data_IF_142733157210
#
_entry.id   IF_142733157210
#
_cell.length_a   1.000
_cell.length_b   1.000
_cell.length_c   1.000
_cell.angle_alpha   90.00
_cell.angle_beta   90.00
_cell.angle_gamma   90.00
#
_symmetry.space_group_name_H-M   'P 1'
#
loop_
_entity.id
_entity.type
_entity.pdbx_description
1 polymer ?
#
# COMPACT_ATOMS: atom_id res chain seq x y z
N UNK A 1 9.98 -6.13 11.83
CA UNK A 1 10.13 -6.27 10.63
C UNK A 1 9.16 -5.49 9.69
N UNK A 2 7.44 -4.80 10.11
CA UNK A 2 6.66 -3.74 9.61
C UNK A 2 7.82 -2.52 9.29
N UNK A 3 8.33 -2.42 10.19
CA UNK A 3 9.48 -0.33 10.52
C UNK A 3 10.25 -0.96 9.02
N UNK A 4 10.93 -1.92 9.05
CA UNK A 4 12.31 -2.11 8.56
C UNK A 4 11.72 -2.56 6.47
N UNK A 5 10.48 -3.33 6.44
CA UNK A 5 9.89 -3.15 5.32
C UNK A 5 9.72 -1.89 4.67
N UNK A 6 8.41 -1.09 5.57
CA UNK A 6 7.99 0.05 5.16
C UNK A 6 9.23 1.39 4.98
N UNK A 7 9.83 0.68 5.84
CA UNK A 7 11.60 1.93 5.57
C UNK A 7 12.08 1.90 3.68
N UNK A 8 12.15 0.63 3.59
CA UNK A 8 12.86 0.17 2.25
C UNK A 8 11.37 0.10 1.14
N UNK A 9 10.39 0.03 1.45
CA UNK A 9 9.33 0.29 0.64
C UNK A 9 9.46 1.97 0.52
N UNK A 10 8.84 3.02 1.28
CA UNK A 10 9.15 3.90 1.32
C UNK A 10 10.33 4.82 0.45
N UNK A 11 11.27 4.15 0.60
CA UNK A 11 12.70 4.78 0.09
C UNK A 11 11.89 4.46 -1.78
N UNK A 12 12.49 2.74 -1.92
CA UNK A 12 11.93 2.53 -3.21
C UNK A 12 10.65 3.43 -4.10
N UNK A 13 9.72 3.43 -3.39
CA UNK A 13 8.62 4.52 -3.78
C UNK A 13 8.73 5.94 -4.19
N UNK A 14 9.82 6.03 -3.25
CA UNK A 14 10.28 7.32 -2.95
C UNK A 14 10.74 8.01 -4.10
N UNK A 15 12.46 7.13 -4.51
CA UNK A 15 13.09 6.64 -5.84
C UNK A 15 12.00 6.83 -7.48
N UNK A 16 10.91 6.06 -7.17
CA UNK A 16 10.35 5.60 -8.37
C UNK A 16 9.29 7.04 -8.75
N UNK A 17 8.36 7.84 -7.73
CA UNK A 17 8.33 8.82 -7.54
C UNK A 17 8.70 10.23 -8.05
N UNK A 18 9.91 9.97 -7.59
CA UNK A 18 10.79 11.78 -7.58
C UNK A 18 11.68 11.65 -8.75
N UNK A 19 12.07 10.29 -9.52
CA UNK A 19 13.28 9.81 -10.16
C UNK A 19 12.58 9.36 -11.60
N UNK A 20 11.83 8.27 -11.49
CA UNK A 20 11.59 7.28 -12.78
C UNK A 20 10.14 7.82 -13.36
N UNK A 21 9.25 8.04 -12.69
CA UNK A 21 8.16 8.71 -13.14
C UNK A 21 8.53 9.84 -14.04
N UNK A 22 9.26 10.96 -13.14
CA UNK A 22 9.60 12.52 -14.30
C UNK A 22 10.62 12.49 -15.45
N UNK A 23 11.22 11.28 -15.25
CA UNK A 23 12.29 10.61 -16.26
C UNK A 23 11.48 10.11 -17.81
N UNK A 24 10.59 9.48 -16.95
CA UNK A 24 9.09 8.98 -18.39
C UNK A 24 8.27 10.12 -19.21
N UNK A 25 8.77 11.60 -18.40
CA UNK A 25 7.54 12.77 -18.42
C UNK A 25 6.47 12.80 -18.20
N UNK A 26 5.77 11.50 -16.69
CA UNK A 26 4.90 12.16 -15.95
C UNK A 26 4.66 13.42 -15.27
N UNK A 27 4.02 13.98 -15.41
CA UNK A 27 3.57 14.76 -14.38
C UNK A 27 3.84 14.63 -12.86
N UNK A 28 4.07 15.01 -12.00
CA UNK A 28 4.22 14.61 -10.56
C UNK A 28 3.43 16.17 -9.42
N UNK A 29 3.56 16.84 -10.41
CA UNK A 29 3.28 18.44 -9.36
C UNK A 29 1.82 18.31 -9.15
N UNK A 30 0.37 17.73 -10.23
CA UNK A 30 -0.25 17.15 -9.02
C UNK A 30 -0.83 16.60 -8.05
N UNK A 31 0.53 16.01 -7.50
CA UNK A 31 0.09 15.52 -6.27
C UNK A 31 0.19 17.17 -5.08
N UNK A 32 0.35 18.13 -4.99
CA UNK A 32 0.08 19.26 -4.27
C UNK A 32 -1.32 19.40 -4.54
N UNK A 33 -2.32 18.99 -5.49
CA UNK A 33 -3.54 18.72 -5.48
C UNK A 33 -4.42 17.84 -4.96
N UNK A 34 -3.72 17.20 -4.41
CA UNK A 34 -4.24 15.83 -3.46
C UNK A 34 -4.60 16.59 -2.39
N UNK A 35 -5.96 15.83 -2.12
CA UNK A 35 -7.04 16.07 -0.67
C UNK A 35 -5.96 15.45 0.55
N UNK A 36 -4.84 15.09 0.00
CA UNK A 36 -3.77 15.04 1.22
C UNK A 36 -2.64 15.49 1.22
N UNK A 37 -2.10 16.46 0.15
CA UNK A 37 -0.82 17.40 -0.19
C UNK A 37 -1.58 18.95 0.37
N UNK A 38 -2.67 18.95 0.69
CA UNK A 38 -3.05 20.72 1.38
C UNK A 38 -3.75 20.58 2.21
N UNK A 39 -3.27 18.99 3.46
CA UNK A 39 -3.63 18.84 4.59
C UNK A 39 -2.37 19.51 5.51
N UNK A 40 -2.74 19.69 6.69
CA UNK A 40 -1.38 20.57 7.72
C UNK A 40 -0.45 19.04 7.74
N UNK A 41 0.93 19.53 7.81
CA UNK A 41 2.00 18.46 8.12
C UNK A 41 1.49 17.84 9.73
N UNK A 42 1.52 18.22 10.56
CA UNK A 42 0.93 18.14 11.89
C UNK A 42 -0.19 16.87 11.76
N UNK A 43 -1.29 17.34 11.00
CA UNK A 43 -2.75 16.66 10.70
C UNK A 43 -2.20 15.12 10.15
N UNK A 44 -1.69 15.43 9.05
CA UNK A 44 -0.97 14.35 8.48
C UNK A 44 -0.10 13.19 8.91
N UNK A 45 0.97 13.68 9.22
CA UNK A 45 1.52 13.00 10.33
C UNK A 45 1.81 13.51 11.91
N UNK A 46 1.74 12.18 12.22
CA UNK A 46 1.46 10.60 12.08
C UNK A 46 -0.17 10.09 11.55
N UNK A 47 -1.22 11.54 12.29
CA UNK A 47 -2.01 10.91 12.96
C UNK A 47 -2.85 10.33 11.34
N UNK A 48 -3.48 11.27 10.47
CA UNK A 48 -4.23 10.56 9.02
C UNK A 48 -3.86 9.65 8.73
N UNK A 49 -2.63 9.58 8.66
CA UNK A 49 -1.69 8.28 7.78
C UNK A 49 -1.70 6.61 8.84
N UNK A 50 -1.84 7.18 10.33
CA UNK A 50 -1.66 5.90 10.49
C UNK A 50 -3.00 5.48 10.90
N UNK A 51 -4.70 6.59 10.63
CA UNK A 51 -5.70 6.07 10.27
C UNK A 51 -6.04 5.50 8.98
N UNK A 52 -5.42 5.87 8.14
CA UNK A 52 -5.43 5.65 6.41
C UNK A 52 -5.21 4.11 6.46
N UNK A 53 -3.64 4.09 6.95
CA UNK A 53 -3.05 2.51 6.93
C UNK A 53 -3.80 1.50 7.58
N UNK A 54 -4.36 1.58 9.11
CA UNK A 54 -5.35 1.08 9.81
C UNK A 54 -6.35 0.79 9.24
N UNK A 55 -6.91 1.69 8.32
CA UNK A 55 -8.93 1.07 7.92
C UNK A 55 -8.40 0.27 6.34
N UNK A 56 -7.02 0.90 4.90
CA UNK A 56 -6.91 0.07 4.38
C UNK A 56 -6.12 -1.47 4.57
N UNK A 57 -5.40 -1.58 5.68
CA UNK A 57 -4.66 -3.08 6.08
C UNK A 57 -6.14 -3.49 6.37
N UNK A 58 -6.91 -3.27 7.39
CA UNK A 58 -8.36 -4.16 7.81
C UNK A 58 -8.95 -4.35 6.89
N UNK A 59 -9.19 -3.43 5.75
CA UNK A 59 -9.93 -4.20 4.69
C UNK A 59 -9.55 -4.97 3.69
N UNK A 60 -8.08 -4.31 2.93
CA UNK A 60 -7.46 -4.92 2.05
C UNK A 60 -6.88 -6.41 2.03
N UNK A 61 -6.18 -6.32 3.83
CA UNK A 61 -5.41 -7.64 4.32
C UNK A 61 -6.01 -8.86 5.11
N UNK A 62 -6.91 -7.80 6.25
CA UNK A 62 -7.48 -8.18 7.51
C UNK A 62 -8.71 -9.09 6.54
N UNK A 63 -9.89 -7.95 5.78
CA UNK A 63 -11.28 -8.49 5.39
C UNK A 63 -10.86 -9.37 3.77
N UNK A 64 -10.44 -8.83 2.94
CA UNK A 64 -10.32 -9.05 1.52
C UNK A 64 -9.74 -10.07 1.29
N UNK A 65 -8.30 -9.94 1.52
CA UNK A 65 -7.54 -10.83 1.47
C UNK A 65 -7.81 -12.57 2.11
N UNK A 66 -7.71 -12.10 3.34
CA UNK A 66 -8.16 -13.11 4.33
C UNK A 66 -9.71 -13.98 3.42
N UNK A 67 -10.85 -13.46 3.23
CA UNK A 67 -11.81 -14.52 3.19
C UNK A 67 -11.66 -14.70 1.32
N UNK A 68 -11.02 -14.26 0.66
CA UNK A 68 -10.02 -14.50 -0.66
C UNK A 68 -9.40 -16.35 -0.81
N UNK A 69 -8.67 -16.04 0.33
CA UNK A 69 -7.44 -16.99 0.89
C UNK A 69 -8.43 -18.21 1.49
N UNK A 70 -9.13 -17.66 2.28
CA UNK A 70 -10.23 -19.29 2.94
C UNK A 70 -11.07 -19.62 1.87
N UNK A 71 -11.40 -18.72 1.15
CA UNK A 71 -12.01 -19.23 -0.24
C UNK A 71 -11.13 -20.24 -1.26
N UNK A 72 -9.99 -19.83 -1.91
CA UNK A 72 -8.92 -20.68 -2.62
C UNK A 72 -8.66 -22.13 -1.91
N UNK A 73 -8.42 -21.93 -0.48
CA UNK A 73 -7.90 -22.92 0.49
C UNK A 73 -8.95 -23.87 0.36
N UNK A 74 -10.01 -23.86 0.56
CA UNK A 74 -11.56 -24.63 0.29
C UNK A 74 -11.67 -25.04 -1.10
N UNK A 75 -11.30 -24.59 -1.83
CA UNK A 75 -11.96 -24.56 -3.01
C UNK A 75 -10.57 -25.72 -3.60
N UNK A 76 -9.41 -25.46 -3.52
CA UNK A 76 -8.17 -26.72 -3.16
C UNK A 76 -8.15 -27.41 -2.76
N UNK A 77 -9.24 -27.94 -2.03
CA UNK A 77 -9.55 -29.42 -0.81
C UNK A 77 -8.32 -29.58 -0.07
N UNK A 78 -7.46 -28.43 0.07
CA UNK A 78 -6.30 -28.17 1.43
C UNK A 78 -6.66 -27.62 2.55
N UNK A 79 -7.36 -27.71 3.60
CA UNK A 79 -7.90 -27.64 4.63
C UNK A 79 -7.07 -27.65 5.69
N UNK A 80 -5.63 -27.70 5.24
CA UNK A 80 -4.45 -27.41 6.44
C UNK A 80 -4.27 -25.68 6.06
N UNK A 81 -4.35 -25.04 7.14
CA UNK A 81 -4.32 -23.20 6.97
C UNK A 81 -2.97 -22.68 7.21
N UNK A 82 -2.04 -23.41 6.01
CA UNK A 82 -0.60 -22.72 5.31
C UNK A 82 -0.06 -22.94 4.05
N UNK A 83 -1.27 -22.57 3.11
CA UNK A 83 -0.76 -22.55 1.91
C UNK A 83 -0.83 -21.37 1.51
N UNK A 84 0.23 -20.83 0.27
CA UNK A 84 0.01 -19.57 -0.83
C UNK A 84 -1.03 -19.43 -1.31
N UNK A 85 -1.85 -18.50 -0.72
CA UNK A 85 -3.09 -18.30 -2.10
C UNK A 85 -2.59 -17.16 -3.00
N UNK A 86 -1.94 -17.78 -3.78
CA UNK A 86 -1.37 -16.69 -5.12
C UNK A 86 -2.97 -16.11 -5.97
N UNK A 87 -4.28 -16.94 -6.18
CA UNK A 87 -5.22 -16.44 -6.86
C UNK A 87 -6.00 -15.17 -6.27
N UNK A 88 -5.78 -15.51 -4.59
CA UNK A 88 -6.14 -14.59 -3.25
C UNK A 88 -5.39 -13.14 -3.63
N UNK A 89 -4.29 -13.51 -3.35
CA UNK A 89 -2.94 -12.31 -3.86
C UNK A 89 -2.93 -11.38 -4.62
N UNK A 90 -2.99 -12.26 -5.72
CA UNK A 90 -3.41 -11.37 -7.47
C UNK A 90 -4.78 -10.77 -7.43
N UNK A 91 -5.73 -11.51 -7.15
CA UNK A 91 -6.70 -10.79 -7.39
C UNK A 91 -7.25 -9.59 -5.99
N UNK A 92 -6.69 -9.52 -4.77
CA UNK A 92 -6.29 -8.52 -3.43
C UNK A 92 -6.10 -7.39 -3.87
N UNK A 93 -4.16 -7.71 -4.59
CA UNK A 93 -3.74 -6.73 -4.97
C UNK A 93 -3.92 -6.14 -6.02
N UNK A 94 -4.47 -6.38 -7.02
CA UNK A 94 -5.58 -5.92 -8.18
C UNK A 94 -7.00 -5.15 -7.55
N UNK A 95 -7.68 -5.55 -6.63
CA UNK A 95 -8.33 -4.78 -6.34
C UNK A 95 -8.16 -3.68 -5.80
N UNK A 96 -6.79 -3.94 -5.02
CA UNK A 96 -6.37 -2.64 -4.29
C UNK A 96 -5.77 -1.69 -5.52
N UNK A 97 -4.85 -2.01 -5.92
CA UNK A 97 -4.73 -1.38 -7.17
C UNK A 97 -5.14 -0.28 -8.00
N UNK A 98 -6.26 -0.92 -8.16
CA UNK A 98 -7.77 -0.40 -8.71
C UNK A 98 -9.05 0.28 -8.39
N UNK A 99 -8.48 0.68 -6.58
CA UNK A 99 -9.28 1.11 -6.28
C UNK A 99 -9.75 2.46 -6.37
N UNK A 100 -11.41 2.81 -6.67
CA UNK A 100 -11.50 4.01 -7.40
C UNK A 100 -10.68 5.28 -6.62
N UNK A 101 -10.38 5.31 -5.30
CA UNK A 101 -10.12 6.39 -5.17
C UNK A 101 -8.80 6.67 -4.94
N UNK A 102 -7.13 5.41 -5.49
CA UNK A 102 -6.27 5.44 -5.86
C UNK A 102 -6.32 5.97 -7.27
N UNK A 103 -7.24 5.12 -8.06
CA UNK A 103 -6.99 5.64 -9.28
C UNK A 103 -7.39 7.44 -9.45
N UNK A 104 -8.52 7.64 -8.93
CA UNK A 104 -8.60 9.05 -9.00
C UNK A 104 -7.47 10.41 -8.76
N UNK A 105 -6.73 9.44 -7.57
CA UNK A 105 -6.25 10.39 -6.71
C UNK A 105 -4.94 10.44 -7.03
N UNK A 106 -4.13 9.59 -7.24
CA UNK A 106 -2.74 9.29 -7.59
C UNK A 106 -2.34 9.05 -9.23
N UNK A 107 -3.89 9.05 -10.16
CA UNK A 107 -3.31 8.50 -11.46
C UNK A 107 -2.43 7.60 -11.63
N UNK A 108 -1.68 7.96 -12.90
CA UNK A 108 -0.72 6.73 -12.84
C UNK A 108 0.35 6.58 -11.75
N UNK A 109 0.03 7.02 -10.71
CA UNK A 109 1.48 6.11 -9.64
C UNK A 109 0.24 5.63 -9.05
N UNK A 110 -1.10 5.47 -8.80
CA UNK A 110 -1.94 4.09 -8.83
C UNK A 110 -1.26 2.90 -8.90
N UNK A 111 -0.34 2.99 -9.28
CA UNK A 111 0.62 1.42 -9.69
C UNK A 111 1.32 1.36 -8.95
N UNK A 112 2.13 2.15 -8.17
CA UNK A 112 2.88 1.57 -7.19
C UNK A 112 2.37 0.84 -6.02
N UNK A 113 0.57 0.91 -5.78
CA UNK A 113 -0.07 0.39 -4.92
C UNK A 113 0.39 -1.33 -5.49
N UNK A 114 0.09 -1.80 -6.73
CA UNK A 114 0.20 -3.24 -6.88
C UNK A 114 1.49 -4.12 -6.20
N UNK A 115 2.92 -3.13 -6.17
CA UNK A 115 3.84 -4.13 -5.95
C UNK A 115 3.55 -4.06 -3.82
N UNK A 116 3.09 -2.87 -4.11
CA UNK A 116 2.52 -2.59 -2.63
C UNK A 116 1.92 -3.89 -2.21
N UNK A 117 0.91 -3.79 -2.80
CA UNK A 117 -0.24 -4.53 -2.67
C UNK A 117 0.26 -6.47 -2.28
N UNK A 118 0.90 -6.71 -3.41
CA UNK A 118 1.96 -8.11 -3.63
C UNK A 118 3.24 -8.14 -1.83
N UNK A 119 3.61 -7.14 -1.62
CA UNK A 119 4.14 -7.29 -0.69
C UNK A 119 3.92 -6.95 0.55
N UNK A 120 3.26 -6.66 1.17
CA UNK A 120 2.69 -6.25 2.28
C UNK A 120 1.05 -7.76 2.17
N UNK A 121 0.33 -8.28 1.16
CA UNK A 121 -0.43 -9.48 1.06
C UNK A 121 0.56 -10.63 1.08
N UNK A 122 1.86 -10.79 0.84
CA UNK A 122 2.76 -11.78 1.27
C UNK A 122 3.15 -11.82 2.33
N UNK A 123 3.45 -10.91 2.61
CA UNK A 123 4.21 -10.36 4.66
C UNK A 123 2.39 -11.23 5.30
N UNK A 124 1.71 -10.44 4.81
CA UNK A 124 0.48 -11.29 5.72
C UNK A 124 0.05 -12.43 5.49
N UNK A 125 -0.31 -13.01 4.33
CA UNK A 125 -0.14 -14.99 4.19
C UNK A 125 0.75 -15.38 4.94
N UNK A 126 2.01 -14.86 4.98
CA UNK A 126 3.34 -15.94 5.76
C UNK A 126 2.69 -15.46 7.29
N UNK A 127 2.45 -14.29 7.55
CA UNK A 127 2.70 -14.45 9.36
C UNK A 127 1.44 -14.19 10.06
N UNK A 128 0.38 -14.06 9.10
CA UNK A 128 -1.02 -14.17 9.67
C UNK A 128 -1.55 -12.68 10.63
N UNK A 129 0.06 -12.20 10.56
CA UNK A 129 0.08 -10.70 11.70
C UNK A 129 -0.21 -8.89 10.66
N UNK A 130 -1.49 -8.80 11.06
CA UNK A 130 -1.86 -7.77 10.46
C UNK A 130 -1.47 -6.54 10.83
N UNK A 131 0.06 -6.02 12.54
CA UNK A 131 0.16 -5.28 12.66
C UNK A 131 1.50 -5.19 11.78
N UNK A 132 2.00 -5.86 11.52
CA UNK A 132 3.40 -6.08 10.32
C UNK A 132 2.78 -5.03 9.45
N UNK A 133 1.97 -5.02 8.94
CA UNK A 133 1.46 -4.63 7.30
C UNK A 133 0.77 -3.09 8.12
N UNK A 134 0.35 -3.17 8.59
CA UNK A 134 -0.08 -1.65 9.57
C UNK A 134 1.21 -0.68 9.80
N UNK A 135 1.82 -1.52 10.08
CA UNK A 135 2.89 -0.46 10.49
C UNK A 135 4.29 -0.33 9.56
N UNK A 136 4.17 -1.47 8.29
CA UNK A 136 4.94 -1.24 7.36
C UNK A 136 4.35 0.07 6.45
N UNK A 137 3.10 0.16 6.38
CA UNK A 137 2.30 1.07 5.42
C UNK A 137 1.85 2.13 5.94
N UNK A 138 2.45 2.53 7.23
CA UNK A 138 2.35 3.74 7.78
C UNK A 138 3.54 4.53 7.84
N UNK A 139 4.85 3.47 8.07
CA UNK A 139 5.93 4.26 7.87
C UNK A 139 6.46 4.35 6.13
N UNK A 140 6.08 3.97 5.50
CA UNK A 140 6.53 3.60 4.02
C UNK A 140 5.52 5.22 3.66
N UNK A 141 4.18 5.59 3.99
CA UNK A 141 3.21 6.67 4.04
C UNK A 141 4.26 7.76 4.09
N UNK A 142 4.48 7.33 5.59
CA UNK A 142 5.48 9.07 6.06
C UNK A 142 6.49 8.73 5.38
N UNK A 143 7.40 8.03 4.86
CA UNK A 143 8.72 8.11 4.15
C UNK A 143 8.23 8.99 2.80
N UNK A 144 7.71 8.16 1.76
CA UNK A 144 6.96 8.80 0.60
C UNK A 144 6.71 9.94 1.06
N UNK A 145 5.33 10.65 2.18
CA UNK A 145 4.94 11.82 1.98
C UNK A 145 5.61 12.69 2.61
N UNK A 146 6.67 12.48 3.33
CA UNK A 146 7.76 13.62 3.62
C UNK A 146 8.90 13.57 3.08
N UNK A 147 8.96 13.27 2.28
CA UNK A 147 10.26 13.16 0.73
C UNK A 147 9.58 13.84 -0.40
N UNK A 148 8.03 13.50 -0.86
CA UNK A 148 7.56 14.37 -1.80
C UNK A 148 6.96 15.55 -1.45
N UNK A 149 6.84 15.75 -0.23
CA UNK A 149 6.09 17.02 0.51
C UNK A 149 7.40 18.28 0.41
N UNK A 150 8.90 17.61 0.65
CA UNK A 150 9.98 18.44 0.84
C UNK A 150 10.60 18.42 -0.87
N UNK A 151 10.51 17.87 -1.81
CA UNK A 151 11.18 17.90 -3.25
C UNK A 151 9.91 19.12 -4.17
N UNK A 152 8.74 18.50 -3.88
CA UNK A 152 8.05 19.42 -4.62
C UNK A 152 7.08 20.12 -4.10
N UNK A 153 6.82 20.58 -2.35
CA UNK A 153 6.12 21.41 -2.26
C UNK A 153 6.88 22.73 -1.17
#
# INVERSE_FOLDING_TARGET
WGTLTGLLLGAMNTFVILVVYPSLGYDIIFLKHTPHGQLPILLMIPWVICAIALLVELNFRGFLLGRLAELELCWWGNASGRGLAPLALISSTFTFAFDPFLVNTFRHLHWVALWDGLVWGCIWLKTRNLWITIVAHAVEVIVMYSAVKTAIG
#
